data_IF_400721109728
#
_entry.id   IF_400721109728
#
_cell.length_a   1.000
_cell.length_b   1.000
_cell.length_c   1.000
_cell.angle_alpha   90.00
_cell.angle_beta   90.00
_cell.angle_gamma   90.00
#
_symmetry.space_group_name_H-M   'P 1'
#
loop_
_entity.id
_entity.type
_entity.pdbx_description
1 polymer ?
#
# COMPACT_ATOMS: atom_id res chain seq x y z
N UNK A 1 41.86 -3.47 -15.41
CA UNK A 1 41.62 -2.49 -14.07
C UNK A 1 40.59 -3.60 -13.26
N UNK A 2 41.46 -4.19 -12.19
CA UNK A 2 40.86 -4.71 -11.41
C UNK A 2 40.09 -4.12 -10.18
N UNK A 3 38.60 -4.33 -10.09
CA UNK A 3 37.89 -3.85 -9.37
C UNK A 3 38.36 -3.58 -7.94
N UNK A 4 38.87 -2.66 -7.49
CA UNK A 4 39.18 -2.13 -5.66
C UNK A 4 37.63 -3.26 -4.94
N UNK A 5 38.18 -4.10 -4.64
CA UNK A 5 37.13 -4.71 -3.06
C UNK A 5 36.70 -3.35 -2.64
N UNK A 6 35.40 -3.28 -2.23
CA UNK A 6 35.35 -2.24 -1.67
C UNK A 6 34.70 -2.96 0.12
N UNK A 7 34.89 -2.31 1.13
CA UNK A 7 34.68 -3.41 2.18
C UNK A 7 33.35 -3.20 2.61
N UNK A 8 32.59 -4.23 2.47
CA UNK A 8 31.19 -4.18 3.18
C UNK A 8 30.81 -3.84 4.57
N UNK A 9 30.01 -2.67 4.90
CA UNK A 9 29.93 -2.38 6.50
C UNK A 9 29.34 -3.35 7.48
N UNK A 10 28.98 -3.06 7.89
CA UNK A 10 28.30 -3.53 9.15
C UNK A 10 26.92 -4.35 8.51
N UNK A 11 26.63 -5.71 8.96
CA UNK A 11 25.50 -6.33 8.35
C UNK A 11 24.00 -6.05 9.13
N UNK A 12 23.56 -5.53 8.72
CA UNK A 12 22.17 -5.32 9.09
C UNK A 12 20.91 -6.41 9.45
N UNK A 13 19.98 -6.46 10.57
CA UNK A 13 18.72 -7.69 9.78
C UNK A 13 17.55 -7.14 10.12
N UNK A 14 16.39 -7.33 10.20
CA UNK A 14 15.43 -7.21 10.12
C UNK A 14 14.25 -8.49 10.45
N UNK A 15 13.66 -8.85 11.39
CA UNK A 15 12.53 -9.66 11.85
C UNK A 15 11.38 -9.52 10.93
N UNK A 16 10.88 -9.85 10.34
CA UNK A 16 9.68 -9.86 9.37
C UNK A 16 8.65 -10.92 10.10
N UNK A 17 7.48 -10.59 10.42
CA UNK A 17 6.42 -11.27 11.10
C UNK A 17 5.08 -11.16 10.52
N UNK A 18 4.42 -11.83 9.76
CA UNK A 18 3.01 -12.18 10.04
C UNK A 18 1.93 -13.34 10.15
N UNK A 19 0.54 -12.80 9.95
CA UNK A 19 -0.44 -14.14 10.32
C UNK A 19 -0.55 -15.07 9.36
N UNK A 20 -0.72 -16.14 9.01
CA UNK A 20 -1.80 -16.77 8.44
C UNK A 20 -2.87 -16.25 7.41
N UNK A 21 -2.91 -15.84 6.27
CA UNK A 21 -3.58 -14.78 5.23
C UNK A 21 -4.87 -15.19 4.95
N UNK A 22 -4.98 -16.87 5.21
CA UNK A 22 -6.20 -17.74 4.85
C UNK A 22 -7.41 -16.89 5.52
N UNK A 23 -7.47 -16.48 6.75
CA UNK A 23 -9.01 -15.81 7.53
C UNK A 23 -9.31 -15.27 6.95
N UNK A 24 -8.47 -14.05 6.36
CA UNK A 24 -8.21 -12.67 5.71
C UNK A 24 -8.86 -12.59 4.15
N UNK A 25 -8.49 -13.80 3.75
CA UNK A 25 -8.83 -14.04 2.74
C UNK A 25 -10.34 -14.77 2.32
N UNK A 26 -10.61 -15.67 3.71
CA UNK A 26 -12.42 -16.22 3.52
C UNK A 26 -12.92 -15.02 3.79
N UNK A 27 -12.77 -14.03 4.70
CA UNK A 27 -13.21 -12.76 5.22
C UNK A 27 -13.67 -11.87 4.02
N UNK A 28 -12.56 -11.94 2.84
CA UNK A 28 -13.22 -10.74 2.00
C UNK A 28 -13.73 -11.06 0.85
N UNK A 29 -13.96 -12.81 0.84
CA UNK A 29 -14.86 -13.54 -0.06
C UNK A 29 -16.46 -13.04 0.53
N UNK A 30 -16.96 -12.54 1.51
CA UNK A 30 -18.10 -12.76 2.23
C UNK A 30 -18.57 -10.96 2.53
N UNK A 31 -17.47 -10.46 3.03
CA UNK A 31 -17.88 -8.97 3.49
C UNK A 31 -17.77 -7.95 2.50
N UNK A 32 -18.64 -7.35 2.52
CA UNK A 32 -18.29 -5.78 2.02
C UNK A 32 -17.11 -5.45 1.85
N UNK A 33 -16.85 -4.68 1.10
CA UNK A 33 -15.42 -4.31 1.31
C UNK A 33 -15.09 -3.09 2.51
N UNK A 34 -15.71 -2.02 2.74
CA UNK A 34 -15.93 -1.31 3.88
C UNK A 34 -16.05 -1.98 5.22
N UNK A 35 -16.83 -3.36 5.43
CA UNK A 35 -16.69 -3.62 6.46
C UNK A 35 -15.47 -4.69 6.76
N UNK A 36 -14.62 -5.34 5.76
CA UNK A 36 -13.50 -5.41 5.53
C UNK A 36 -12.51 -5.25 5.96
N UNK A 37 -12.48 -3.80 5.62
CA UNK A 37 -11.20 -3.38 5.89
C UNK A 37 -11.66 -2.53 7.19
N UNK A 38 -12.56 -2.34 8.03
CA UNK A 38 -13.07 -2.09 8.72
C UNK A 38 -12.68 -2.98 9.99
N UNK A 39 -12.85 -4.05 9.75
CA UNK A 39 -12.50 -5.04 10.38
C UNK A 39 -11.08 -5.14 10.58
N UNK A 40 -10.20 -4.84 9.71
CA UNK A 40 -8.82 -4.97 10.15
C UNK A 40 -8.57 -3.89 10.46
N UNK A 41 -8.90 -2.45 10.31
CA UNK A 41 -8.16 -1.51 11.44
C UNK A 41 -8.94 -1.30 12.57
N UNK A 42 -9.37 -2.60 12.99
CA UNK A 42 -9.91 -2.72 14.40
C UNK A 42 -9.42 -3.95 14.91
N UNK A 43 -8.81 -4.34 13.93
CA UNK A 43 -7.88 -6.05 14.41
C UNK A 43 -8.56 -6.89 14.76
N UNK A 44 -9.51 -7.22 14.24
CA UNK A 44 -10.75 -8.13 14.41
C UNK A 44 -9.79 -8.99 13.33
N UNK A 45 -9.13 -8.62 11.82
CA UNK A 45 -8.58 -9.60 11.20
C UNK A 45 -7.61 -9.17 10.72
N UNK A 46 -6.48 -9.95 10.82
CA UNK A 46 -5.00 -10.03 10.65
C UNK A 46 -4.64 -8.66 9.47
N UNK A 47 -3.72 -8.00 9.41
CA UNK A 47 -2.79 -7.48 8.29
C UNK A 47 -2.47 -8.49 6.98
N UNK A 48 -2.47 -8.41 5.73
CA UNK A 48 -1.98 -8.95 5.23
C UNK A 48 -0.98 -9.21 5.43
N UNK A 49 0.08 -9.93 4.57
CA UNK A 49 1.44 -10.56 5.19
C UNK A 49 2.41 -9.01 4.33
N UNK A 50 2.31 -8.42 3.53
CA UNK A 50 2.91 -7.21 2.63
C UNK A 50 3.31 -6.06 3.82
N UNK A 51 2.43 -5.71 4.38
CA UNK A 51 1.60 -4.50 5.79
C UNK A 51 2.89 -4.72 5.96
N UNK A 52 3.62 -5.95 6.91
CA UNK A 52 5.04 -6.69 7.94
C UNK A 52 5.69 -6.26 6.81
N UNK A 53 5.85 -6.70 5.81
CA UNK A 53 7.22 -6.38 4.81
C UNK A 53 7.41 -4.91 4.56
N UNK A 54 6.69 -4.16 3.94
CA UNK A 54 6.88 -2.87 3.94
C UNK A 54 6.25 -2.15 5.11
N UNK A 55 6.16 -2.38 6.05
CA UNK A 55 5.86 -1.16 7.78
C UNK A 55 5.11 -0.67 6.93
N UNK A 56 3.92 -0.70 6.63
CA UNK A 56 2.60 -0.10 6.47
C UNK A 56 1.48 -0.01 7.41
N UNK A 57 0.61 0.55 7.39
CA UNK A 57 -0.92 0.28 8.70
C UNK A 57 -1.67 1.15 7.90
N UNK A 58 -2.87 0.35 7.70
CA UNK A 58 -4.05 0.83 7.31
C UNK A 58 -4.65 1.73 8.91
N UNK A 59 -4.66 3.07 8.89
CA UNK A 59 -5.18 4.11 10.48
C UNK A 59 -6.25 4.79 9.50
N UNK A 60 -6.94 4.87 9.02
CA UNK A 60 -8.89 5.08 8.54
C UNK A 60 -8.98 4.66 7.28
N UNK A 61 -10.68 4.21 7.03
CA UNK A 61 -10.87 3.74 5.78
C UNK A 61 -12.50 4.48 6.06
N UNK A 62 -13.00 5.10 4.81
CA UNK A 62 -14.40 5.21 4.69
C UNK A 62 -14.99 5.26 3.58
N UNK A 63 -15.92 5.50 3.15
CA UNK A 63 -16.45 4.78 1.55
C UNK A 63 -15.69 5.72 0.24
N UNK A 64 -14.96 5.12 -0.38
CA UNK A 64 -14.21 5.66 -1.79
C UNK A 64 -13.09 6.50 -1.20
N UNK A 65 -12.30 5.99 0.33
CA UNK A 65 -11.23 6.70 0.89
C UNK A 65 -10.76 5.88 1.83
N UNK A 66 -9.38 5.68 1.91
CA UNK A 66 -8.19 4.93 2.41
C UNK A 66 -6.99 5.74 2.67
N UNK A 67 -6.56 5.51 3.84
CA UNK A 67 -5.25 6.36 4.51
C UNK A 67 -4.36 5.07 5.06
N UNK A 68 -3.19 5.08 4.57
CA UNK A 68 -2.17 4.38 5.13
C UNK A 68 -1.01 5.01 5.88
N UNK A 69 -0.47 4.63 6.92
CA UNK A 69 1.06 4.96 7.23
C UNK A 69 2.32 3.84 6.70
N UNK A 70 3.29 4.36 6.26
CA UNK A 70 4.70 3.72 6.59
C UNK A 70 5.81 4.48 7.11
N UNK A 71 6.30 3.42 7.70
CA UNK A 71 7.76 4.05 8.30
C UNK A 71 8.55 3.34 7.82
N UNK A 72 9.67 4.73 6.56
CA UNK A 72 10.59 4.02 5.67
C UNK A 72 12.15 3.89 6.84
N UNK A 73 12.39 2.78 6.17
CA UNK A 73 14.11 2.19 6.43
C UNK A 73 14.62 2.24 5.71
N UNK A 74 16.31 2.01 6.25
CA UNK A 74 17.42 2.05 5.01
C UNK A 74 17.17 0.49 4.24
N UNK A 75 16.44 -0.73 5.41
CA UNK A 75 16.09 -1.75 4.51
C UNK A 75 15.08 -1.78 3.00
N UNK A 76 15.51 -0.87 3.00
CA UNK A 76 14.32 -0.26 1.74
C UNK A 76 14.94 0.29 0.84
N UNK A 77 16.42 0.87 0.81
CA UNK A 77 16.85 1.65 -0.10
C UNK A 77 17.61 0.73 -1.43
N UNK A 78 17.31 1.96 -2.04
CA UNK A 78 17.92 1.73 -3.44
C UNK A 78 19.61 2.03 -3.63
N UNK A 79 20.30 1.41 -4.43
CA UNK A 79 21.88 1.68 -4.92
C UNK A 79 21.99 3.14 -4.33
N UNK A 80 21.55 4.22 -4.90
CA UNK A 80 21.61 5.54 -4.76
C UNK A 80 21.19 6.26 -3.03
N UNK A 81 20.59 5.47 -2.46
CA UNK A 81 20.51 5.78 -0.75
C UNK A 81 19.53 6.28 -0.40
N UNK A 82 18.35 6.08 -1.42
CA UNK A 82 16.90 6.26 -1.15
C UNK A 82 16.05 5.54 -1.02
N UNK A 83 15.01 5.25 -0.71
CA UNK A 83 13.84 4.35 -0.34
C UNK A 83 13.46 3.91 -2.21
N UNK A 84 13.70 2.75 -2.09
CA UNK A 84 13.14 2.39 -3.49
C UNK A 84 11.69 2.81 -4.09
N UNK A 85 11.55 3.22 -5.12
CA UNK A 85 10.38 3.86 -5.52
C UNK A 85 9.24 2.60 -6.03
N UNK A 86 9.43 1.39 -5.76
CA UNK A 86 8.39 0.13 -5.65
C UNK A 86 7.56 -0.34 -4.45
N UNK A 87 8.67 0.74 -2.93
CA UNK A 87 8.14 0.57 -1.97
C UNK A 87 6.78 1.77 -1.63
N UNK A 88 7.22 2.78 -2.43
CA UNK A 88 6.24 3.98 -2.67
C UNK A 88 5.21 3.58 -3.33
N UNK A 89 5.66 2.86 -4.41
CA UNK A 89 4.74 2.48 -5.76
C UNK A 89 3.83 1.43 -4.58
N UNK A 90 4.23 0.15 -3.96
CA UNK A 90 3.14 -0.90 -3.44
C UNK A 90 2.53 0.09 -2.31
N UNK A 91 2.48 1.03 -1.60
CA UNK A 91 1.74 2.18 -0.73
C UNK A 91 1.11 2.76 -1.38
N UNK A 92 0.98 3.36 -2.69
CA UNK A 92 0.37 3.77 -3.77
C UNK A 92 -0.55 3.19 -4.29
N UNK A 93 -0.32 1.70 -4.73
CA UNK A 93 -1.44 0.51 -5.30
C UNK A 93 -2.20 0.34 -4.05
N UNK A 94 -2.13 0.06 -2.88
CA UNK A 94 -2.28 -0.32 -1.63
C UNK A 94 -3.72 0.88 -1.27
N UNK A 95 -3.19 1.85 -1.43
CA UNK A 95 -4.33 3.17 -0.78
C UNK A 95 -5.38 3.41 -2.21
N UNK A 96 -4.99 3.07 -3.55
CA UNK A 96 -5.72 3.47 -4.74
C UNK A 96 -6.76 2.20 -4.67
N UNK A 97 -6.04 0.71 -4.12
CA UNK A 97 -6.84 -0.23 -4.28
C UNK A 97 -8.25 0.02 -3.28
N UNK A 98 -8.17 -0.06 -2.04
CA UNK A 98 -8.68 -0.25 -0.70
C UNK A 98 -9.49 0.88 -1.20
N UNK A 99 -9.42 1.97 -1.39
CA UNK A 99 -10.10 2.99 -2.19
C UNK A 99 -11.45 3.06 -2.84
N UNK A 100 -11.08 1.68 -3.57
CA UNK A 100 -12.09 1.22 -4.39
C UNK A 100 -13.07 0.32 -3.70
N UNK A 101 -12.16 -0.37 -3.15
CA UNK A 101 -12.66 -1.79 -2.00
C UNK A 101 -13.53 -1.71 -0.81
N UNK A 102 -13.49 -0.13 -0.54
CA UNK A 102 -14.51 0.21 0.32
C UNK A 102 -15.39 0.73 -0.12
N UNK A 103 -16.37 0.62 -1.53
CA UNK A 103 -17.36 0.67 -2.18
C UNK A 103 -17.80 -0.41 -2.91
N UNK A 104 -16.99 -1.36 -2.49
CA UNK A 104 -17.94 -2.77 -3.41
C UNK A 104 -18.55 -3.64 -2.18
N UNK A 105 -19.89 -4.55 -2.61
CA UNK A 105 -20.55 -4.59 -2.07
C UNK A 105 -19.76 -6.19 -1.81
N UNK A 106 -20.16 -7.10 -0.81
CA UNK A 106 -19.32 -8.60 -0.39
C UNK A 106 -19.49 -9.57 -1.99
N UNK A 107 -19.11 -10.41 -2.43
CA UNK A 107 -18.72 -10.95 -3.50
C UNK A 107 -17.89 -10.44 -4.40
N UNK A 108 -17.45 -9.19 -4.52
CA UNK A 108 -17.13 -8.35 -5.57
C UNK A 108 -15.35 -8.30 -4.91
N UNK A 109 -14.91 -8.12 -5.71
CA UNK A 109 -13.04 -7.65 -5.58
C UNK A 109 -12.34 -7.32 -6.72
N UNK A 110 -11.67 -6.64 -6.64
CA UNK A 110 -10.70 -5.66 -7.89
C UNK A 110 -9.56 -6.38 -7.89
N UNK A 111 -8.29 -5.75 -8.99
CA UNK A 111 -7.53 -5.99 -9.55
C UNK A 111 -6.91 -5.05 -10.12
N UNK A 112 -5.37 -4.60 -9.90
CA UNK A 112 -4.95 -3.72 -10.56
C UNK A 112 -4.20 -3.60 -11.99
N UNK A 113 -5.12 -2.23 -12.91
CA UNK A 113 -4.90 -2.93 -14.39
C UNK A 113 -3.41 -1.84 -14.74
N UNK A 114 -3.69 -0.85 -13.94
CA UNK A 114 -2.50 0.21 -14.39
C UNK A 114 -2.11 0.85 -13.13
N UNK A 115 -0.93 1.03 -12.51
CA UNK A 115 -1.04 2.37 -11.86
C UNK A 115 0.33 3.53 -12.48
N UNK A 116 0.08 4.23 -12.61
CA UNK A 116 1.16 5.39 -13.09
C UNK A 116 1.38 6.32 -11.93
N UNK A 117 2.51 6.18 -11.43
CA UNK A 117 3.25 6.28 -10.43
C UNK A 117 4.21 8.20 -10.58
N UNK A 118 3.82 8.75 -10.21
CA UNK A 118 4.96 10.07 -10.46
C UNK A 118 5.78 10.47 -8.92
N UNK A 119 6.97 10.34 -9.48
CA UNK A 119 8.16 10.63 -8.00
C UNK A 119 8.45 11.75 -7.94
N UNK A 120 7.98 12.90 -6.71
CA UNK A 120 7.86 14.32 -6.58
C UNK A 120 9.05 14.88 -6.04
N UNK A 121 9.57 13.80 -5.09
CA UNK A 121 10.97 14.32 -3.79
C UNK A 121 10.95 12.87 -3.68
N UNK A 122 12.69 12.77 -3.14
CA UNK A 122 13.62 11.23 -2.79
C UNK A 122 13.03 11.21 -1.56
N UNK A 123 12.36 10.00 -0.88
CA UNK A 123 12.42 9.26 0.19
C UNK A 123 13.38 9.03 1.00
N UNK A 124 13.49 9.17 2.36
CA UNK A 124 14.98 8.77 3.46
C UNK A 124 13.96 8.18 4.31
N UNK A 125 14.88 6.92 5.11
CA UNK A 125 14.31 7.22 6.63
C UNK A 125 14.19 8.10 7.67
N UNK A 126 14.96 9.00 7.23
CA UNK A 126 14.72 10.82 7.65
C UNK A 126 13.85 11.60 7.07
N UNK A 127 12.93 11.34 6.64
CA UNK A 127 12.08 11.50 5.69
C UNK A 127 10.24 11.76 6.93
N UNK A 128 10.88 10.42 7.82
CA UNK A 128 9.68 10.10 8.99
C UNK A 128 9.07 9.39 8.39
N UNK A 129 7.52 9.23 9.23
CA UNK A 129 6.37 8.03 8.73
C UNK A 129 5.85 9.02 7.47
N UNK A 130 5.33 8.31 6.58
CA UNK A 130 4.72 8.54 4.94
C UNK A 130 3.14 8.20 5.64
N UNK A 131 2.63 9.41 4.89
CA UNK A 131 1.12 9.17 4.94
C UNK A 131 0.73 9.17 3.79
N UNK A 132 -0.19 7.80 3.11
CA UNK A 132 -0.66 7.75 1.95
C UNK A 132 -2.02 7.68 1.90
N UNK A 133 -2.62 8.60 1.23
CA UNK A 133 -4.27 8.53 0.63
C UNK A 133 -4.83 8.16 -0.28
N UNK A 134 -5.61 7.55 -0.59
CA UNK A 134 -5.77 6.57 -1.97
C UNK A 134 -7.38 7.29 -1.98
N UNK A 135 -8.27 7.70 -2.90
CA UNK A 135 -8.93 8.80 -3.35
C UNK A 135 -9.94 7.73 -4.60
N UNK A 136 -10.80 7.46 -4.49
CA UNK A 136 -12.10 6.94 -5.04
C UNK A 136 -12.71 8.34 -6.55
N UNK A 137 -11.92 8.19 -7.50
CA UNK A 137 -12.70 9.38 -8.57
C UNK A 137 -13.92 8.73 -9.38
N UNK A 138 -13.76 7.41 -9.71
CA UNK A 138 -15.29 6.75 -10.05
C UNK A 138 -14.85 5.41 -10.38
N UNK A 139 -16.25 4.64 -9.52
CA UNK A 139 -16.66 3.79 -9.98
C UNK A 139 -17.94 3.05 -10.88
N UNK A 140 -16.96 2.19 -12.03
CA UNK A 140 -17.85 2.03 -12.69
C UNK A 140 -18.12 0.74 -12.75
N UNK A 141 -19.26 0.01 -13.68
CA UNK A 141 -19.40 -1.63 -13.12
C UNK A 141 -18.57 -2.49 -13.57
N UNK A 142 -17.35 -2.03 -13.77
CA UNK A 142 -16.21 -3.08 -14.71
C UNK A 142 -14.88 -2.61 -14.57
N UNK A 143 -15.19 -1.12 -13.83
CA UNK A 143 -13.59 -0.53 -13.66
C UNK A 143 -13.89 0.75 -12.45
N UNK A 144 -12.90 0.62 -11.83
CA UNK A 144 -13.02 1.73 -10.63
C UNK A 144 -11.49 2.83 -11.25
N UNK A 145 -11.75 3.87 -10.98
CA UNK A 145 -10.42 4.89 -11.21
C UNK A 145 -10.31 5.64 -9.64
N UNK A 146 -9.04 5.40 -9.60
CA UNK A 146 -8.20 6.34 -7.89
C UNK A 146 -7.17 6.80 -8.41
N UNK A 147 -7.07 8.04 -7.11
CA UNK A 147 -6.26 8.79 -7.08
C UNK A 147 -5.20 8.26 -5.92
N UNK A 148 -3.91 8.72 -5.59
CA UNK A 148 -3.15 8.35 -4.64
C UNK A 148 -1.80 9.15 -4.09
N UNK A 149 -2.15 9.89 -3.20
CA UNK A 149 -1.24 11.20 -3.09
C UNK A 149 -0.16 10.24 -1.97
N UNK A 150 1.15 9.90 -1.62
CA UNK A 150 1.76 10.31 -0.30
C UNK A 150 2.40 11.67 0.05
N UNK A 151 2.39 11.76 1.53
CA UNK A 151 3.53 13.15 2.27
C UNK A 151 4.22 12.54 2.97
N UNK A 152 5.36 13.21 3.24
CA UNK A 152 6.37 13.10 4.43
C UNK A 152 5.72 13.55 5.70
N UNK A 153 6.14 13.36 7.03
CA UNK A 153 5.82 13.93 8.01
C UNK A 153 5.85 15.48 8.28
N UNK A 154 6.30 16.17 7.07
CA UNK A 154 6.19 17.42 7.42
C UNK A 154 4.84 17.75 5.87
N UNK A 155 4.35 17.03 5.93
CA UNK A 155 2.97 17.32 4.67
C UNK A 155 3.41 17.49 3.16
N UNK A 156 4.63 17.42 2.93
CA UNK A 156 5.55 18.06 1.55
C UNK A 156 4.80 16.50 0.89
N UNK A 157 4.15 16.52 -0.26
CA UNK A 157 3.89 15.39 -1.44
C UNK A 157 5.09 14.93 -2.07
N UNK A 158 5.34 13.58 -1.80
CA UNK A 158 6.68 12.90 -2.38
C UNK A 158 6.49 12.15 -3.04
N UNK A 159 4.90 12.00 -3.53
CA UNK A 159 4.46 11.10 -4.91
C UNK A 159 3.30 10.89 -5.33
N UNK A 160 2.72 11.11 -6.05
CA UNK A 160 1.00 10.96 -6.72
C UNK A 160 1.53 9.68 -7.51
N UNK A 161 0.20 8.88 -7.58
CA UNK A 161 -0.86 7.84 -8.82
C UNK A 161 -1.99 8.29 -9.11
N UNK A 162 -2.21 7.63 -10.51
CA UNK A 162 -3.86 7.06 -10.89
C UNK A 162 -3.78 5.98 -11.00
N UNK A 163 -4.81 5.21 -10.88
CA UNK A 163 -4.56 3.22 -10.79
C UNK A 163 -6.20 3.17 -11.80
N UNK A 164 -5.88 2.54 -12.58
CA UNK A 164 -7.55 1.60 -13.20
C UNK A 164 -7.42 0.32 -12.56
N UNK A 165 -8.20 -0.11 -12.29
CA UNK A 165 -8.72 -1.27 -11.35
C UNK A 165 -10.01 -1.89 -12.23
N UNK A 166 -10.01 -3.37 -12.01
CA UNK A 166 -10.91 -3.86 -13.10
C UNK A 166 -11.26 -4.42 -11.56
N UNK A 167 -13.20 -4.29 -11.48
CA UNK A 167 -13.96 -5.30 -11.03
C UNK A 167 -14.76 -6.44 -11.37
N UNK A 168 -14.56 -7.09 -10.44
CA UNK A 168 -14.57 -9.16 -10.51
C UNK A 168 -15.46 -9.46 -9.70
N UNK A 169 -16.41 -10.38 -10.40
CA UNK A 169 -16.75 -11.28 -8.83
C UNK A 169 -15.97 -12.22 -8.30
N UNK A 170 -15.83 -12.21 -6.97
CA UNK A 170 -15.05 -13.51 -6.25
C UNK A 170 -15.81 -14.90 -6.75
N UNK A 171 -14.75 -15.77 -6.90
CA UNK A 171 -15.84 -17.19 -6.48
C UNK A 171 -15.94 -17.36 -5.44
N UNK A 172 -16.53 -17.90 -5.19
CA UNK A 172 -17.80 -18.83 -3.84
C UNK A 172 -17.15 -19.99 -3.95
#
# INVERSE_FOLDING_TARGET
>A
MTAKSVAWGAKHQRNITWHDPAPSTAAGLTLPGLDFLTAMLDGELPPPPINGLTNMELVEVIPGRAVFTCEPGEWGYNPIGTVHGGIVCTLLDTVCGCALHSTLPAGQGFTSVEIKVSYLRPVHASSGVLTATGTLVKAGSRMGFTEGVVTDSQGKVVATASSTLLISTLPQ
#
